data_IF_525055663275
#
_entry.id   IF_525055663275
#
_cell.length_a   1.000
_cell.length_b   1.000
_cell.length_c   1.000
_cell.angle_alpha   90.00
_cell.angle_beta   90.00
_cell.angle_gamma   90.00
#
_symmetry.space_group_name_H-M   'P 1'
#
loop_
_entity.id
_entity.type
_entity.pdbx_description
1 polymer ?
#
# COMPACT_ATOMS: atom_id res chain seq x y z
N UNK A 1 0.44 -34.58 42.68
CA UNK A 1 -0.84 -34.51 41.68
C UNK A 1 -0.14 -33.24 41.30
N UNK A 2 -0.26 -33.35 39.75
CA UNK A 2 0.18 -31.83 38.69
C UNK A 2 -0.71 -31.23 38.85
N UNK A 3 -0.44 -29.76 39.22
CA UNK A 3 -1.52 -28.58 39.15
C UNK A 3 -1.64 -28.28 37.33
N UNK A 4 -2.19 -28.79 36.83
CA UNK A 4 -1.88 -28.37 35.26
C UNK A 4 -3.22 -27.63 35.08
N UNK A 5 -3.75 -26.10 35.36
CA UNK A 5 -4.84 -25.59 34.91
C UNK A 5 -4.14 -25.79 33.36
N UNK A 6 -5.33 -25.72 32.50
CA UNK A 6 -5.52 -25.69 31.02
C UNK A 6 -5.30 -24.63 30.88
N UNK A 7 -4.67 -23.56 29.90
CA UNK A 7 -4.47 -21.84 29.84
C UNK A 7 -5.45 -22.16 28.69
N UNK A 8 -6.39 -20.80 29.00
CA UNK A 8 -7.34 -20.74 27.80
C UNK A 8 -7.02 -20.22 27.06
N UNK A 9 -7.44 -20.67 25.99
CA UNK A 9 -6.68 -19.80 24.56
C UNK A 9 -7.74 -18.56 24.22
N UNK A 10 -7.25 -17.82 24.28
CA UNK A 10 -7.38 -16.14 24.19
C UNK A 10 -7.90 -16.30 22.01
N UNK A 11 -9.27 -15.94 22.29
CA UNK A 11 -9.58 -15.94 20.66
C UNK A 11 -9.00 -14.76 19.75
N UNK A 12 -8.41 -14.74 19.33
CA UNK A 12 -8.65 -13.24 18.27
C UNK A 12 -9.48 -12.81 17.82
N UNK A 13 -9.25 -11.39 18.16
CA UNK A 13 -10.60 -10.25 18.16
C UNK A 13 -10.93 -10.16 15.86
N UNK A 14 -11.56 -9.80 15.59
CA UNK A 14 -11.95 -9.61 13.97
C UNK A 14 -11.19 -8.68 13.59
N UNK A 15 -10.58 -8.39 12.48
CA UNK A 15 -9.90 -7.08 12.39
C UNK A 15 -10.72 -5.58 12.29
N UNK A 16 -10.35 -4.48 12.59
CA UNK A 16 -10.90 -3.11 12.08
C UNK A 16 -11.47 -3.14 10.64
N UNK A 17 -10.36 -2.98 10.10
CA UNK A 17 -10.95 -2.51 9.05
C UNK A 17 -11.79 -3.39 7.83
N UNK A 18 -11.29 -4.79 7.91
CA UNK A 18 -11.81 -6.21 7.01
C UNK A 18 -13.31 -7.07 7.53
N UNK A 19 -12.91 -6.80 9.09
CA UNK A 19 -14.09 -7.16 9.99
C UNK A 19 -13.76 -9.04 10.10
N UNK A 20 -12.38 -9.22 9.35
CA UNK A 20 -12.49 -10.39 9.39
C UNK A 20 -11.06 -11.21 10.48
N UNK A 21 -11.24 -12.54 11.05
CA UNK A 21 -10.50 -12.84 12.47
C UNK A 21 -9.01 -13.54 11.38
N UNK A 22 -8.97 -13.98 10.14
CA UNK A 22 -8.07 -14.80 9.70
C UNK A 22 -7.07 -13.48 9.34
N UNK A 23 -7.57 -12.42 8.92
CA UNK A 23 -6.54 -11.04 8.41
C UNK A 23 -6.11 -10.81 10.14
N UNK A 24 -6.99 -10.68 10.97
CA UNK A 24 -6.25 -10.13 12.12
C UNK A 24 -5.07 -11.07 13.01
N UNK A 25 -5.20 -12.73 12.15
CA UNK A 25 -4.32 -13.58 13.08
C UNK A 25 -2.99 -13.99 12.35
N UNK A 26 -2.83 -13.52 10.70
CA UNK A 26 -2.08 -13.15 9.74
C UNK A 26 -1.12 -12.26 10.32
N UNK A 27 -1.92 -11.04 10.71
CA UNK A 27 -1.23 -9.57 10.69
C UNK A 27 -0.60 -9.74 12.14
N UNK A 28 -0.98 -10.98 13.36
CA UNK A 28 -0.74 -11.32 14.77
C UNK A 28 0.32 -12.15 14.43
N UNK A 29 0.85 -12.76 13.46
CA UNK A 29 1.98 -13.88 13.13
C UNK A 29 2.98 -13.21 12.62
N UNK A 30 2.90 -11.77 11.56
CA UNK A 30 3.78 -11.52 10.55
C UNK A 30 4.48 -10.12 11.57
N UNK A 31 3.36 -9.45 12.82
CA UNK A 31 3.65 -8.64 13.38
C UNK A 31 5.25 -8.95 14.20
N UNK A 32 6.36 -8.88 13.83
CA UNK A 32 7.41 -8.40 14.69
C UNK A 32 7.79 -7.04 15.45
N UNK A 33 7.67 -7.02 16.90
CA UNK A 33 7.75 -5.72 17.41
C UNK A 33 6.59 -4.57 17.29
N UNK A 34 5.36 -5.15 16.75
CA UNK A 34 4.31 -4.39 17.24
C UNK A 34 4.09 -3.51 16.16
N UNK A 35 4.67 -3.40 14.92
CA UNK A 35 4.99 -2.49 13.43
C UNK A 35 3.52 -2.59 12.80
N UNK A 36 1.99 -2.18 13.51
CA UNK A 36 0.81 -2.73 12.67
C UNK A 36 1.12 -1.57 11.59
N UNK A 37 1.90 -0.92 10.81
CA UNK A 37 1.93 -0.12 9.87
C UNK A 37 2.01 -1.11 8.24
N UNK A 38 2.77 -1.90 9.01
CA UNK A 38 3.31 -3.35 7.54
C UNK A 38 2.82 -3.79 6.86
N UNK A 39 1.56 -4.66 7.62
CA UNK A 39 0.80 -5.46 7.39
C UNK A 39 -0.32 -5.42 6.38
N UNK A 40 -1.01 -4.22 6.52
CA UNK A 40 -2.61 -4.34 5.89
C UNK A 40 -2.20 -3.99 4.49
N UNK A 41 -1.04 -4.28 3.54
CA UNK A 41 -1.06 -4.03 2.23
C UNK A 41 -1.88 -4.91 1.66
N UNK A 42 -3.49 -4.91 1.82
CA UNK A 42 -4.18 -5.20 0.17
C UNK A 42 -4.11 -4.70 -0.64
N UNK A 43 -4.47 -5.30 -1.60
CA UNK A 43 -4.24 -4.37 -3.03
C UNK A 43 -5.84 -4.52 -3.46
N UNK A 44 -6.52 -3.22 -3.69
CA UNK A 44 -7.63 -2.92 -4.12
C UNK A 44 -7.53 -2.26 -5.49
N UNK A 45 -8.85 -3.11 -6.49
CA UNK A 45 -9.28 -2.72 -7.86
C UNK A 45 -9.58 -1.31 -7.82
N UNK A 46 -8.91 -0.55 -8.20
CA UNK A 46 -9.47 1.25 -8.71
C UNK A 46 -9.95 1.47 -9.94
N UNK A 47 -10.91 2.03 -9.38
CA UNK A 47 -12.27 2.66 -10.97
C UNK A 47 -11.19 3.30 -11.75
N UNK A 48 -11.78 3.20 -12.78
CA UNK A 48 -10.93 4.31 -13.81
C UNK A 48 -10.94 5.71 -13.52
N UNK A 49 -12.12 6.41 -12.87
CA UNK A 49 -11.93 7.22 -12.84
C UNK A 49 -10.71 7.84 -11.71
N UNK A 50 -10.83 7.18 -10.33
CA UNK A 50 -9.99 7.08 -9.25
C UNK A 50 -8.41 7.28 -9.73
N UNK A 51 -7.84 6.19 -10.63
CA UNK A 51 -6.65 6.59 -11.60
C UNK A 51 -6.20 7.26 -12.30
N UNK A 52 -7.16 8.24 -13.00
CA UNK A 52 -6.90 9.12 -13.45
C UNK A 52 -6.28 10.39 -12.19
N UNK A 53 -6.83 10.27 -11.16
CA UNK A 53 -7.19 11.38 -10.19
C UNK A 53 -5.52 11.25 -9.50
N UNK A 54 -5.10 9.93 -9.39
CA UNK A 54 -3.59 9.32 -8.82
C UNK A 54 -2.49 10.02 -9.94
N UNK A 55 -3.07 9.40 -10.82
CA UNK A 55 -2.30 9.76 -11.76
C UNK A 55 -1.45 11.34 -11.98
N UNK A 56 -2.59 12.39 -12.23
CA UNK A 56 -2.45 13.19 -11.84
C UNK A 56 -1.83 13.82 -10.46
N UNK A 57 -1.98 13.27 -9.16
CA UNK A 57 -1.39 13.33 -7.88
C UNK A 57 0.00 12.69 -7.92
N UNK A 58 0.13 11.88 -8.70
CA UNK A 58 1.65 11.42 -8.65
C UNK A 58 2.60 12.61 -9.56
N UNK A 59 1.66 12.96 -10.80
CA UNK A 59 3.17 13.76 -11.51
C UNK A 59 3.02 15.14 -10.98
N UNK A 60 1.69 15.92 -10.06
CA UNK A 60 2.03 16.94 -9.90
C UNK A 60 3.08 16.86 -8.08
N UNK A 61 2.86 15.83 -7.98
CA UNK A 61 3.87 15.04 -6.70
C UNK A 61 5.19 15.55 -6.87
N UNK A 62 5.21 14.74 -7.66
CA UNK A 62 6.96 14.28 -8.47
C UNK A 62 7.60 15.67 -9.38
N UNK A 63 6.47 16.38 -9.49
CA UNK A 63 7.00 18.05 -10.16
C UNK A 63 7.29 18.80 -9.09
N UNK A 64 6.74 19.05 -8.10
CA UNK A 64 7.29 19.59 -6.95
C UNK A 64 8.60 19.13 -6.50
N UNK A 65 8.79 17.77 -6.13
CA UNK A 65 10.16 17.49 -5.57
C UNK A 65 11.27 17.83 -6.70
N UNK A 66 10.99 17.89 -7.96
CA UNK A 66 12.49 18.04 -8.79
C UNK A 66 12.81 19.62 -8.39
N UNK A 67 14.37 19.57 -8.23
CA UNK A 67 15.08 20.92 -8.64
C UNK A 67 14.23 21.68 -9.74
N UNK A 68 15.00 23.14 -9.22
CA UNK A 68 14.53 23.91 -10.27
C UNK A 68 14.08 25.45 -9.84
N UNK A 69 13.49 26.88 -10.28
CA UNK A 69 12.73 27.51 -9.37
C UNK A 69 11.71 27.72 -10.33
N UNK A 70 10.89 27.25 -11.71
CA UNK A 70 9.73 27.84 -11.94
C UNK A 70 9.01 26.00 -11.90
N UNK A 71 7.87 26.49 -11.60
CA UNK A 71 6.46 24.86 -11.57
C UNK A 71 6.97 24.83 -12.79
N UNK A 72 6.36 25.41 -13.83
CA UNK A 72 5.93 25.42 -15.29
C UNK A 72 6.96 24.34 -16.37
N UNK A 73 8.23 24.54 -15.89
CA UNK A 73 9.46 23.73 -16.53
C UNK A 73 9.72 22.39 -15.68
N UNK A 74 9.24 22.30 -14.35
CA UNK A 74 9.42 21.37 -13.80
C UNK A 74 8.26 20.17 -14.32
N UNK A 75 7.03 20.73 -13.94
CA UNK A 75 6.16 20.10 -14.60
C UNK A 75 5.88 20.04 -16.17
N UNK A 76 6.46 20.65 -17.44
CA UNK A 76 6.70 20.28 -18.56
C UNK A 76 8.19 18.90 -18.33
N UNK A 77 9.09 19.43 -18.17
CA UNK A 77 9.86 18.16 -18.10
C UNK A 77 9.55 16.65 -17.42
N UNK A 78 8.15 16.71 -16.45
CA UNK A 78 7.94 15.66 -15.83
C UNK A 78 7.20 14.89 -16.34
N UNK A 79 6.46 15.62 -17.27
CA UNK A 79 5.47 15.19 -18.56
C UNK A 79 6.40 14.48 -19.49
N UNK A 80 6.91 15.47 -19.86
CA UNK A 80 7.93 14.65 -21.02
C UNK A 80 8.33 12.91 -20.97
N UNK A 81 8.86 13.17 -19.52
CA UNK A 81 9.58 12.38 -19.04
C UNK A 81 8.65 11.12 -18.87
N UNK A 82 7.78 11.29 -18.19
CA UNK A 82 6.55 10.57 -18.36
C UNK A 82 5.94 9.82 -19.28
N UNK A 83 5.65 10.70 -20.46
CA UNK A 83 5.95 10.28 -21.83
C UNK A 83 7.02 8.95 -22.72
N UNK A 84 7.65 9.10 -22.20
CA UNK A 84 9.11 8.22 -22.28
C UNK A 84 8.90 7.32 -21.77
N UNK A 85 7.39 6.73 -20.20
CA UNK A 85 7.89 5.94 -19.65
C UNK A 85 8.78 6.11 -18.49
N UNK A 86 9.78 7.00 -18.18
CA UNK A 86 10.57 7.62 -17.32
C UNK A 86 9.99 8.72 -16.58
N UNK A 87 10.41 9.05 -15.15
CA UNK A 87 10.58 9.71 -14.05
C UNK A 87 10.13 9.34 -12.72
N UNK A 88 9.46 10.54 -11.89
CA UNK A 88 9.46 9.79 -10.51
C UNK A 88 7.64 9.69 -10.32
N UNK A 89 7.05 10.17 -11.07
CA UNK A 89 5.57 9.91 -11.16
C UNK A 89 5.83 8.29 -11.72
N UNK A 90 6.60 7.76 -12.51
CA UNK A 90 6.02 6.39 -13.91
C UNK A 90 6.39 5.72 -12.47
N UNK A 91 8.19 5.65 -11.83
CA UNK A 91 8.73 4.93 -10.98
C UNK A 91 7.15 4.75 -9.39
N UNK A 92 7.20 5.61 -8.99
CA UNK A 92 5.93 5.52 -8.12
C UNK A 92 5.02 4.62 -8.74
N UNK A 93 4.03 5.11 -9.94
CA UNK A 93 2.89 3.90 -10.30
C UNK A 93 3.36 2.33 -10.37
N UNK A 94 4.51 2.06 -11.04
CA UNK A 94 5.19 0.30 -11.00
C UNK A 94 6.04 0.04 -9.65
N UNK A 95 6.25 0.83 -8.84
CA UNK A 95 6.24 0.13 -7.09
C UNK A 95 4.74 0.12 -6.57
N UNK A 96 4.19 0.66 -7.05
CA UNK A 96 2.81 0.41 -6.32
C UNK A 96 2.22 -0.74 -7.27
N UNK A 97 2.17 -0.69 -8.37
CA UNK A 97 2.01 -1.88 -9.04
C UNK A 97 2.81 -3.29 -8.68
N UNK A 98 3.77 -3.57 -8.53
CA UNK A 98 4.72 -4.36 -8.25
C UNK A 98 4.23 -5.05 -6.94
N UNK A 99 3.52 -3.76 -5.82
CA UNK A 99 3.39 -4.05 -4.30
C UNK A 99 2.15 -4.87 -4.33
N UNK A 100 1.30 -4.33 -5.28
CA UNK A 100 -0.04 -4.60 -5.59
C UNK A 100 -0.35 -6.20 -6.00
N UNK A 101 0.98 -6.56 -6.67
CA UNK A 101 1.58 -7.85 -7.26
C UNK A 101 2.05 -8.85 -6.48
N UNK A 102 2.82 -8.65 -5.84
CA UNK A 102 3.19 -9.24 -4.45
C UNK A 102 2.80 -9.36 -3.61
N UNK A 103 1.51 -8.65 -3.28
CA UNK A 103 0.36 -9.34 -2.34
C UNK A 103 -1.00 -9.72 -2.91
N UNK A 104 -0.88 -9.57 -3.89
CA UNK A 104 -2.28 -10.63 -4.99
C UNK A 104 -3.09 -11.66 -3.75
N UNK A 105 -2.21 -12.29 -3.17
CA UNK A 105 -2.60 -13.50 -2.22
C UNK A 105 -3.70 -13.02 -1.26
N UNK A 106 -3.58 -11.91 -0.89
CA UNK A 106 -4.49 -10.95 -0.14
C UNK A 106 -5.40 -10.33 -0.34
N UNK A 107 -5.87 -10.45 -1.92
CA UNK A 107 -7.39 -9.82 -2.52
C UNK A 107 -7.97 -10.19 -1.81
N UNK A 108 -8.18 -11.47 -1.40
CA UNK A 108 -9.39 -12.40 -1.14
C UNK A 108 -9.67 -12.23 0.35
N UNK A 109 -9.17 -11.50 1.05
CA UNK A 109 -8.92 -10.86 2.26
C UNK A 109 -10.31 -10.15 2.39
N UNK A 110 -10.82 -9.37 1.58
CA UNK A 110 -12.30 -8.76 1.45
C UNK A 110 -13.34 -9.47 2.30
#
# INVERSE_FOLDING_TARGET
MSRRSTAEKKTAKSDPIYHNRLVNMVVNRILKNGKKSLTYRVPIEIRSTQGKVLAIRWLLGASRKRPGRNMNFKLSHELMDAARGNGNAIRKKEETHRMAEANRAFAHFR
#
